data_IF_809239907026
#
_entry.id   IF_809239907026
#
_cell.length_a   1.000
_cell.length_b   1.000
_cell.length_c   1.000
_cell.angle_alpha   90.00
_cell.angle_beta   90.00
_cell.angle_gamma   90.00
#
_symmetry.space_group_name_H-M   'P 1'
#
loop_
_entity.id
_entity.type
_entity.pdbx_description
1 polymer ?
#
# COMPACT_ATOMS: atom_id res chain seq x y z
N UNK A 1 55.57 -3.93 -6.16
CA UNK A 1 54.33 -3.63 -7.47
C UNK A 1 53.33 -4.59 -6.99
N UNK A 2 52.40 -3.80 -6.70
CA UNK A 2 50.75 -4.61 -6.54
C UNK A 2 50.34 -4.79 -7.66
N UNK A 3 49.83 -6.26 -7.68
CA UNK A 3 49.26 -6.97 -8.78
C UNK A 3 47.43 -6.39 -9.06
N UNK A 4 47.00 -5.84 -9.19
CA UNK A 4 45.32 -5.60 -9.47
C UNK A 4 44.95 -7.17 -10.12
N UNK A 5 44.46 -7.53 -9.85
CA UNK A 5 43.59 -8.54 -10.18
C UNK A 5 41.72 -7.56 -10.34
N UNK A 6 41.55 -7.44 -11.97
CA UNK A 6 40.69 -7.26 -12.82
C UNK A 6 40.01 -8.44 -12.48
N UNK A 7 38.39 -8.53 -11.73
CA UNK A 7 37.15 -9.46 -12.07
C UNK A 7 36.74 -9.04 -12.97
N UNK A 8 36.82 -9.86 -14.42
CA UNK A 8 35.85 -9.72 -15.37
C UNK A 8 35.06 -10.46 -14.87
N UNK A 9 33.70 -9.78 -15.76
CA UNK A 9 32.65 -10.22 -15.34
C UNK A 9 32.09 -11.85 -15.82
N UNK A 10 31.39 -12.66 -14.95
CA UNK A 10 31.39 -14.15 -16.02
C UNK A 10 30.10 -13.68 -17.11
N UNK A 11 30.36 -14.19 -17.94
CA UNK A 11 29.50 -14.69 -19.33
C UNK A 11 28.70 -15.46 -18.61
N UNK A 12 27.24 -14.71 -18.65
CA UNK A 12 26.56 -15.79 -18.35
C UNK A 12 26.39 -17.20 -19.32
N UNK A 13 26.13 -18.65 -18.97
CA UNK A 13 26.10 -19.51 -19.17
C UNK A 13 24.85 -19.83 -20.03
N UNK A 14 24.89 -20.87 -20.91
CA UNK A 14 23.44 -20.88 -22.04
C UNK A 14 22.41 -21.59 -20.86
N UNK A 15 22.20 -21.79 -19.82
CA UNK A 15 21.07 -22.12 -19.04
C UNK A 15 20.56 -20.88 -18.74
N UNK A 16 21.82 -19.73 -17.74
CA UNK A 16 21.03 -18.72 -17.92
C UNK A 16 20.68 -17.59 -18.45
N UNK A 17 21.17 -18.04 -19.45
CA UNK A 17 20.48 -16.95 -21.23
C UNK A 17 19.19 -17.54 -21.49
N UNK A 18 19.06 -18.94 -21.11
CA UNK A 18 17.77 -19.37 -21.29
C UNK A 18 16.71 -18.93 -20.24
N UNK A 19 17.21 -19.28 -18.95
CA UNK A 19 16.24 -18.45 -17.58
C UNK A 19 16.39 -17.33 -18.21
N UNK A 20 17.06 -16.01 -18.67
CA UNK A 20 16.58 -15.29 -18.88
C UNK A 20 15.86 -14.64 -20.06
N UNK A 21 16.09 -15.51 -21.10
CA UNK A 21 15.10 -15.21 -22.10
C UNK A 21 13.71 -15.69 -21.77
N UNK A 22 13.49 -16.52 -20.81
CA UNK A 22 12.17 -17.22 -20.29
C UNK A 22 11.57 -15.85 -19.37
N UNK A 23 12.45 -15.54 -18.59
CA UNK A 23 11.60 -14.60 -17.64
C UNK A 23 11.68 -12.93 -18.46
N UNK A 24 12.57 -12.95 -19.82
CA UNK A 24 12.04 -11.63 -20.63
C UNK A 24 10.76 -11.72 -21.41
N UNK A 25 10.35 -13.30 -21.46
CA UNK A 25 8.79 -13.37 -22.10
C UNK A 25 8.05 -13.25 -21.53
N UNK A 26 8.29 -13.06 -19.82
CA UNK A 26 7.28 -13.21 -18.88
C UNK A 26 6.88 -11.60 -18.50
N UNK A 27 7.38 -10.39 -18.85
CA UNK A 27 7.41 -9.38 -18.38
C UNK A 27 8.20 -8.77 -17.11
N UNK A 28 9.14 -9.58 -16.79
CA UNK A 28 10.02 -9.61 -15.35
C UNK A 28 10.62 -8.10 -15.17
N UNK A 29 10.34 -7.29 -14.33
CA UNK A 29 11.43 -5.98 -14.44
C UNK A 29 12.47 -6.60 -13.51
N UNK A 30 13.56 -6.27 -14.05
CA UNK A 30 14.84 -5.97 -13.51
C UNK A 30 14.97 -5.16 -13.02
N UNK A 31 15.35 -4.53 -11.22
CA UNK A 31 16.04 -4.27 -10.47
C UNK A 31 17.50 -3.91 -10.60
N UNK A 32 17.55 -3.20 -10.68
CA UNK A 32 19.38 -1.95 -10.86
C UNK A 32 19.85 -2.45 -9.29
N UNK A 33 19.59 -2.99 -8.91
CA UNK A 33 20.67 -3.34 -7.85
C UNK A 33 21.89 -4.50 -7.93
N UNK A 34 23.04 -3.69 -8.41
CA UNK A 34 24.24 -4.49 -8.63
C UNK A 34 24.52 -5.68 -7.32
N UNK A 35 24.15 -6.89 -7.64
CA UNK A 35 24.02 -7.98 -6.55
C UNK A 35 23.34 -8.30 -6.11
N UNK A 36 22.03 -8.03 -6.17
CA UNK A 36 20.50 -9.18 -5.87
C UNK A 36 20.19 -10.64 -5.93
N UNK A 37 20.43 -11.36 -5.44
CA UNK A 37 20.03 -12.96 -5.73
C UNK A 37 18.59 -12.77 -6.00
N UNK A 38 18.19 -13.68 -7.24
CA UNK A 38 16.55 -13.50 -7.36
C UNK A 38 16.60 -15.25 -6.82
N UNK A 39 15.20 -14.85 -5.97
CA UNK A 39 14.98 -16.10 -5.49
C UNK A 39 13.36 -17.01 -5.92
N UNK A 40 12.88 -17.70 -6.94
CA UNK A 40 12.30 -18.09 -6.97
C UNK A 40 11.47 -19.36 -6.02
N UNK A 41 9.50 -18.87 -5.50
CA UNK A 41 9.14 -20.22 -4.89
C UNK A 41 9.51 -21.46 -5.84
N UNK A 42 9.60 -22.35 -5.64
CA UNK A 42 9.79 -23.97 -5.98
C UNK A 42 8.69 -25.12 -5.61
N UNK A 43 8.30 -24.56 -4.45
CA UNK A 43 7.68 -25.59 -3.89
C UNK A 43 6.61 -26.09 -4.76
N UNK A 44 6.17 -27.30 -4.38
CA UNK A 44 4.57 -28.24 -5.17
C UNK A 44 3.37 -28.19 -4.55
N UNK A 45 3.83 -27.79 -2.70
CA UNK A 45 2.31 -27.86 -1.52
C UNK A 45 1.28 -27.23 -2.23
N UNK A 46 0.52 -26.85 -1.34
CA UNK A 46 -0.61 -26.04 -1.46
C UNK A 46 -0.45 -24.79 -0.67
N UNK A 47 0.13 -25.22 0.62
CA UNK A 47 0.52 -24.20 1.69
C UNK A 47 1.95 -24.54 2.10
N UNK A 48 3.09 -23.78 1.59
CA UNK A 48 4.64 -24.21 2.21
C UNK A 48 4.73 -22.94 2.68
N UNK A 49 5.46 -23.19 4.02
CA UNK A 49 6.24 -22.05 4.95
C UNK A 49 7.30 -21.33 4.13
N UNK A 50 6.96 -20.33 4.25
CA UNK A 50 8.09 -19.37 3.46
C UNK A 50 9.58 -19.25 3.94
N UNK A 51 9.54 -19.51 5.33
CA UNK A 51 11.13 -19.79 6.17
C UNK A 51 11.58 -20.79 5.59
N UNK A 52 11.26 -22.13 4.95
CA UNK A 52 11.57 -23.54 4.54
C UNK A 52 12.73 -23.20 3.17
N UNK A 53 13.87 -23.67 3.51
CA UNK A 53 14.81 -23.18 2.56
C UNK A 53 14.57 -24.06 1.38
N UNK A 54 14.06 -25.36 1.37
CA UNK A 54 13.85 -25.71 0.50
C UNK A 54 12.79 -25.86 -0.71
N UNK A 55 11.92 -24.60 0.19
CA UNK A 55 10.72 -24.14 -1.05
C UNK A 55 11.15 -23.28 -1.59
N UNK A 56 13.03 -22.42 -1.98
CA UNK A 56 13.14 -21.77 -2.50
C UNK A 56 14.40 -22.21 -3.21
N UNK A 57 14.73 -21.61 -4.60
CA UNK A 57 15.58 -21.69 -5.44
C UNK A 57 16.95 -21.60 -4.95
N UNK A 58 16.89 -20.42 -4.27
CA UNK A 58 18.13 -20.39 -3.64
C UNK A 58 18.61 -20.07 -2.18
N UNK A 59 18.00 -20.71 -1.46
CA UNK A 59 17.66 -20.58 -0.42
C UNK A 59 16.83 -19.51 0.22
N UNK A 60 16.31 -19.29 1.77
CA UNK A 60 15.35 -18.52 2.36
C UNK A 60 16.18 -16.84 2.01
N UNK A 61 14.86 -16.38 1.29
CA UNK A 61 15.16 -14.59 0.94
C UNK A 61 15.77 -13.93 2.09
N UNK A 62 16.78 -13.45 2.09
CA UNK A 62 17.55 -12.08 3.09
C UNK A 62 16.75 -10.82 2.17
N UNK A 63 17.53 -9.78 2.99
CA UNK A 63 17.07 -8.55 2.47
C UNK A 63 17.33 -7.88 1.56
N UNK A 64 18.89 -8.36 0.73
CA UNK A 64 18.44 -7.93 -0.43
C UNK A 64 18.42 -8.35 -1.81
N UNK A 65 17.82 -9.79 -1.70
CA UNK A 65 17.17 -10.66 -2.81
C UNK A 65 16.06 -9.94 -2.76
N UNK A 66 15.77 -10.41 -4.43
CA UNK A 66 14.53 -10.28 -4.96
C UNK A 66 13.55 -11.56 -5.17
N UNK A 67 12.47 -11.55 -4.79
CA UNK A 67 11.32 -12.71 -4.51
C UNK A 67 10.46 -12.79 -5.38
N UNK A 68 10.33 -13.97 -6.35
CA UNK A 68 9.21 -14.42 -7.01
C UNK A 68 8.64 -15.45 -6.69
N UNK A 69 7.02 -15.29 -6.59
CA UNK A 69 5.93 -16.24 -6.19
C UNK A 69 5.70 -16.93 -7.75
N UNK A 70 5.32 -17.46 -8.28
CA UNK A 70 4.61 -18.18 -9.20
C UNK A 70 4.10 -19.80 -9.09
N UNK A 71 3.19 -19.92 -10.45
CA UNK A 71 2.33 -20.99 -10.18
C UNK A 71 1.38 -21.60 -9.46
N UNK A 72 0.58 -20.64 -9.49
CA UNK A 72 -1.06 -20.74 -8.90
C UNK A 72 -1.01 -21.23 -7.06
N UNK A 73 0.16 -21.30 -6.76
CA UNK A 73 0.31 -21.73 -4.71
C UNK A 73 0.36 -20.79 -3.62
N UNK A 74 0.51 -21.04 -2.75
CA UNK A 74 0.16 -20.21 -1.78
C UNK A 74 1.78 -20.44 -0.86
N UNK A 75 2.09 -18.97 -0.54
CA UNK A 75 3.55 -19.40 0.23
C UNK A 75 3.01 -18.32 1.75
N UNK A 76 3.00 -19.13 2.86
CA UNK A 76 2.65 -18.44 4.00
C UNK A 76 3.86 -18.17 5.16
N UNK A 77 3.82 -16.88 5.40
CA UNK A 77 4.53 -16.83 6.74
C UNK A 77 4.23 -16.43 7.84
N UNK A 78 5.02 -17.50 8.91
CA UNK A 78 4.24 -17.96 10.24
C UNK A 78 5.23 -17.97 11.29
N UNK A 79 4.99 -17.69 12.72
CA UNK A 79 5.76 -17.40 13.57
C UNK A 79 6.01 -16.04 14.20
N UNK A 80 6.86 -15.65 14.95
CA UNK A 80 7.50 -14.63 15.15
C UNK A 80 8.49 -13.98 14.54
N UNK A 81 8.62 -14.39 13.44
CA UNK A 81 10.02 -14.76 12.22
C UNK A 81 9.70 -13.36 11.44
N UNK A 82 10.70 -12.59 11.04
CA UNK A 82 11.02 -11.81 9.82
C UNK A 82 11.48 -12.37 8.57
N UNK A 83 10.73 -12.40 7.19
CA UNK A 83 11.02 -12.92 6.68
C UNK A 83 10.98 -11.83 5.44
N UNK A 84 12.34 -11.31 5.37
CA UNK A 84 12.88 -9.88 4.58
C UNK A 84 13.09 -10.60 3.08
N UNK A 85 12.37 -9.54 2.46
CA UNK A 85 13.24 -9.54 0.43
C UNK A 85 13.26 -8.16 0.39
N UNK A 86 14.38 -7.81 -0.84
CA UNK A 86 14.58 -6.16 -1.59
C UNK A 86 12.98 -6.08 -2.10
N UNK A 87 12.59 -6.88 -2.77
CA UNK A 87 11.21 -6.93 -3.69
C UNK A 87 10.34 -8.67 -3.77
N UNK A 88 9.61 -8.17 -3.80
CA UNK A 88 8.61 -9.34 -4.22
C UNK A 88 7.40 -9.03 -5.11
N UNK A 89 7.50 -10.22 -6.11
CA UNK A 89 6.21 -10.01 -7.18
C UNK A 89 5.32 -11.36 -6.92
N UNK A 90 4.21 -11.53 -6.81
CA UNK A 90 3.16 -12.31 -7.01
C UNK A 90 2.42 -12.67 -7.84
N UNK A 91 2.74 -13.23 -8.72
CA UNK A 91 2.58 -13.56 -10.07
C UNK A 91 0.87 -14.34 -10.20
N UNK A 92 0.42 -14.31 -11.24
CA UNK A 92 -0.87 -15.02 -11.69
C UNK A 92 -1.24 -16.38 -10.73
N UNK A 93 -2.46 -16.30 -10.07
CA UNK A 93 -2.62 -17.65 -9.26
C UNK A 93 -2.26 -17.89 -8.25
N UNK A 94 -1.09 -16.43 -8.06
CA UNK A 94 -0.02 -17.46 -6.34
C UNK A 94 -0.54 -16.64 -5.17
N UNK A 95 -0.31 -16.53 -4.24
CA UNK A 95 -0.78 -15.74 -2.97
C UNK A 95 0.40 -16.00 -2.19
N UNK A 96 0.18 -15.01 -1.26
CA UNK A 96 1.07 -14.82 0.20
C UNK A 96 0.38 -14.54 0.99
N UNK A 97 0.45 -15.57 1.87
CA UNK A 97 -0.70 -15.41 3.03
C UNK A 97 0.35 -14.72 3.68
N UNK A 98 0.44 -14.05 5.43
CA UNK A 98 0.46 -13.26 6.22
C UNK A 98 -0.49 -13.80 7.08
N UNK A 99 0.22 -15.00 8.34
CA UNK A 99 -0.42 -15.19 9.41
C UNK A 99 -2.10 -15.83 9.47
N UNK A 100 -1.32 -17.15 10.10
CA UNK A 100 -3.29 -17.70 10.15
C UNK A 100 -3.51 -18.62 11.78
N UNK A 101 -2.18 -18.22 12.72
CA UNK A 101 -2.30 -18.68 13.69
C UNK A 101 -1.51 -18.11 15.18
N UNK A 102 -0.26 -17.07 14.50
CA UNK A 102 0.91 -16.16 15.17
C UNK A 102 0.72 -15.43 14.79
N UNK A 103 1.80 -14.39 15.35
CA UNK A 103 1.76 -12.88 14.54
C UNK A 103 2.96 -13.30 13.79
N UNK A 104 2.72 -13.63 11.97
CA UNK A 104 4.06 -14.01 10.91
C UNK A 104 4.38 -11.97 10.90
N UNK A 105 5.72 -11.72 9.98
CA UNK A 105 6.12 -10.88 9.97
C UNK A 105 6.91 -11.10 8.75
N UNK A 106 6.42 -10.09 7.66
CA UNK A 106 6.79 -10.06 6.76
C UNK A 106 7.60 -8.66 6.34
N UNK A 107 8.91 -8.43 5.51
CA UNK A 107 9.61 -7.11 5.58
C UNK A 107 10.03 -6.67 3.87
N UNK A 108 9.26 -6.40 3.13
CA UNK A 108 9.91 -6.02 1.83
C UNK A 108 10.49 -4.29 1.70
N UNK A 109 11.54 -4.45 1.47
CA UNK A 109 12.46 -3.16 1.59
C UNK A 109 12.03 -2.22 0.00
N UNK A 110 11.65 -2.87 -0.64
CA UNK A 110 11.37 -2.02 -2.02
C UNK A 110 10.02 -1.89 -2.30
N UNK A 111 10.00 -3.05 -3.24
CA UNK A 111 8.26 -2.96 -3.78
C UNK A 111 7.73 -4.22 -3.67
N UNK A 112 6.32 -4.38 -3.14
CA UNK A 112 5.84 -5.69 -3.68
C UNK A 112 4.63 -5.01 -4.59
N UNK A 113 4.64 -6.02 -6.06
CA UNK A 113 4.14 -6.12 -7.09
C UNK A 113 3.19 -7.45 -6.92
N UNK A 114 1.49 -6.76 -7.18
CA UNK A 114 0.65 -7.83 -6.98
C UNK A 114 -0.13 -8.05 -8.19
N UNK A 115 0.53 -8.99 -9.06
CA UNK A 115 -0.05 -8.77 -10.41
C UNK A 115 0.70 -8.22 -11.59
N UNK A 116 0.94 -8.88 -12.23
CA UNK A 116 2.01 -8.47 -13.49
C UNK A 116 1.66 -8.07 -15.03
N UNK A 117 1.05 -6.57 -14.92
CA UNK A 117 0.30 -6.12 -16.30
C UNK A 117 -0.88 -7.10 -17.03
N UNK A 118 -0.93 -8.43 -16.49
CA UNK A 118 -2.26 -8.69 -17.37
C UNK A 118 -3.03 -10.49 -16.23
N UNK A 119 -2.62 -10.28 -15.09
CA UNK A 119 -3.08 -11.30 -14.44
C UNK A 119 -3.06 -11.25 -12.63
N UNK A 120 -3.87 -11.97 -12.35
CA UNK A 120 -4.66 -11.74 -10.30
C UNK A 120 -3.22 -12.45 -9.79
N UNK A 121 -2.36 -11.68 -9.03
CA UNK A 121 -1.63 -12.26 -8.15
C UNK A 121 -2.58 -11.39 -6.25
N UNK A 122 -2.60 -13.00 -5.59
CA UNK A 122 -2.85 -12.14 -4.37
C UNK A 122 -2.22 -11.89 -3.23
N UNK A 123 -2.55 -10.97 -2.40
CA UNK A 123 -1.47 -11.03 -1.15
C UNK A 123 -3.04 -10.70 -0.15
N UNK A 124 -2.85 -11.87 0.96
CA UNK A 124 -3.60 -11.38 1.83
C UNK A 124 -3.00 -11.25 3.24
N UNK A 125 -3.38 -10.17 4.17
CA UNK A 125 -2.68 -9.73 5.57
C UNK A 125 -3.83 -10.31 6.53
N UNK A 126 -3.48 -11.95 7.60
CA UNK A 126 -4.66 -12.11 8.15
C UNK A 126 -3.99 -11.57 9.68
N UNK A 127 -3.08 -11.55 9.92
CA UNK A 127 -2.67 -11.81 11.09
C UNK A 127 -1.14 -10.88 10.72
N UNK A 128 -0.35 -10.22 11.78
CA UNK A 128 1.13 -9.90 12.00
C UNK A 128 1.33 -8.67 11.61
N UNK A 129 2.58 -8.52 11.02
CA UNK A 129 3.04 -7.43 10.39
C UNK A 129 3.38 -7.32 9.41
N UNK A 130 3.26 -6.48 7.99
CA UNK A 130 3.78 -6.19 7.00
C UNK A 130 4.39 -4.59 6.73
N UNK A 131 5.83 -4.54 6.65
CA UNK A 131 6.43 -3.66 6.54
C UNK A 131 6.75 -3.50 4.76
N UNK A 132 6.32 -2.40 4.43
CA UNK A 132 7.16 -2.04 2.79
C UNK A 132 7.02 -0.42 2.30
N UNK A 133 7.97 -0.13 1.89
CA UNK A 133 8.30 0.90 1.04
C UNK A 133 7.29 1.16 -0.10
N UNK A 134 6.87 0.28 -1.13
CA UNK A 134 5.98 0.35 -2.30
C UNK A 134 4.67 -0.94 -2.11
N UNK A 135 3.75 -0.81 -2.16
CA UNK A 135 2.72 -1.82 -2.90
C UNK A 135 1.99 -0.83 -3.49
N UNK A 136 2.29 -2.45 -5.05
CA UNK A 136 1.39 -2.04 -6.08
C UNK A 136 0.58 -3.29 -6.45
N UNK A 137 -0.45 -2.95 -6.78
CA UNK A 137 -2.09 -3.28 -7.12
C UNK A 137 -1.81 -3.61 -8.77
N UNK A 138 -1.64 -4.39 -9.51
CA UNK A 138 -1.96 -4.01 -10.82
C UNK A 138 -3.81 -4.23 -11.04
N UNK A 139 -4.03 -4.33 -12.50
CA UNK A 139 -5.52 -3.77 -13.00
C UNK A 139 -6.18 -5.84 -12.18
N UNK A 140 -5.53 -6.71 -12.00
CA UNK A 140 -6.10 -7.88 -11.97
C UNK A 140 -5.27 -8.35 -10.37
N UNK A 141 -4.54 -7.26 -10.02
CA UNK A 141 -3.61 -7.67 -8.52
C UNK A 141 -5.27 -7.52 -7.65
N UNK A 142 -4.87 -8.67 -6.35
CA UNK A 142 -5.94 -8.16 -4.61
C UNK A 142 -4.89 -8.11 -3.29
N UNK A 143 -4.88 -7.11 -2.65
CA UNK A 143 -5.03 -7.22 -1.92
C UNK A 143 -6.33 -7.52 -0.67
N UNK A 144 -6.00 -8.49 0.32
CA UNK A 144 -6.98 -8.94 1.09
C UNK A 144 -6.26 -8.82 2.45
N UNK A 145 -7.40 -8.13 3.41
CA UNK A 145 -7.28 -8.01 4.78
C UNK A 145 -8.19 -8.40 5.52
N UNK A 146 -8.11 -9.23 6.56
CA UNK A 146 -9.06 -9.71 7.20
C UNK A 146 -9.17 -9.83 8.83
N UNK A 147 -8.19 -9.40 9.25
CA UNK A 147 -8.80 -8.46 10.63
C UNK A 147 -6.85 -8.88 11.54
N UNK A 148 -6.95 -7.83 12.88
CA UNK A 148 -5.38 -7.45 13.28
C UNK A 148 -4.57 -7.31 12.42
N UNK A 149 -3.97 -7.28 11.18
CA UNK A 149 -2.76 -6.98 10.71
C UNK A 149 -2.05 -5.95 11.12
N UNK A 150 -1.43 -5.49 10.58
CA UNK A 150 -0.25 -3.75 10.79
C UNK A 150 0.17 -4.42 9.97
N UNK A 151 -0.05 -2.54 8.79
CA UNK A 151 0.90 -2.29 7.69
C UNK A 151 2.15 -1.48 8.47
N UNK A 152 3.04 -1.26 7.91
CA UNK A 152 4.04 -0.15 8.46
C UNK A 152 4.73 0.36 7.23
N UNK A 153 4.44 1.25 6.93
CA UNK A 153 5.36 2.10 5.83
C UNK A 153 6.63 2.38 5.84
N UNK A 154 7.40 2.07 5.16
CA UNK A 154 8.87 1.96 5.41
C UNK A 154 9.57 3.14 4.07
N UNK A 155 10.65 3.21 4.03
CA UNK A 155 10.96 4.02 3.11
C UNK A 155 11.05 5.29 2.99
N UNK A 156 11.75 6.23 2.27
CA UNK A 156 11.57 7.63 1.74
C UNK A 156 10.14 8.21 1.41
N UNK A 157 9.62 6.65 0.89
CA UNK A 157 8.49 7.64 -0.05
C UNK A 157 7.49 6.79 0.07
N UNK A 158 6.76 6.08 1.06
CA UNK A 158 6.27 4.90 1.29
C UNK A 158 4.60 4.94 0.37
N UNK A 159 4.67 4.28 -0.75
CA UNK A 159 3.56 4.37 -2.13
C UNK A 159 2.54 3.20 -1.63
N UNK A 160 1.47 3.34 -1.92
CA UNK A 160 0.47 2.49 -1.97
C UNK A 160 -0.22 2.59 -3.57
N UNK A 161 -0.08 1.96 -4.43
CA UNK A 161 -0.79 2.75 -6.05
C UNK A 161 -1.73 1.07 -6.39
N UNK A 162 -2.80 1.63 -7.13
CA UNK A 162 -3.44 0.65 -7.81
C UNK A 162 -3.86 1.10 -9.14
N UNK A 163 -3.98 0.25 -9.93
CA UNK A 163 -4.48 0.38 -11.38
C UNK A 163 -6.43 0.94 -11.70
N UNK A 164 -6.55 1.66 -12.49
CA UNK A 164 -7.79 1.79 -12.63
C UNK A 164 -8.74 1.05 -12.51
N UNK A 165 -10.20 1.38 -11.77
CA UNK A 165 -10.65 0.63 -11.80
C UNK A 165 -10.83 -0.30 -10.24
N UNK A 166 -9.46 -0.71 -9.99
CA UNK A 166 -8.94 -1.38 -8.58
C UNK A 166 -9.34 -1.07 -7.74
N UNK A 167 -9.99 -1.32 -6.80
CA UNK A 167 -10.19 -1.13 -5.10
C UNK A 167 -9.86 -1.87 -4.34
N UNK A 168 -9.26 -1.30 -3.03
CA UNK A 168 -7.98 -1.93 -1.95
C UNK A 168 -8.80 -1.13 -0.59
N UNK A 169 -9.15 -2.16 -0.18
CA UNK A 169 -9.25 -2.05 1.46
C UNK A 169 -8.92 -2.42 1.89
N UNK A 170 -8.40 -1.30 3.49
CA UNK A 170 -7.15 -1.63 4.56
C UNK A 170 -8.21 -2.00 6.02
N UNK A 171 -8.03 -3.17 6.28
CA UNK A 171 -8.54 -3.20 7.54
C UNK A 171 -7.59 -2.95 8.85
N UNK A 172 -6.38 -3.24 8.47
CA UNK A 172 -5.41 -3.05 9.15
C UNK A 172 -4.80 -1.52 9.49
N UNK A 173 -4.38 -1.41 10.72
CA UNK A 173 -3.45 -0.07 11.38
C UNK A 173 -2.61 -0.11 10.27
N UNK A 174 -2.69 0.80 10.01
CA UNK A 174 -1.38 1.57 9.44
C UNK A 174 -0.60 2.50 10.16
N UNK A 175 0.78 2.23 10.13
CA UNK A 175 2.14 2.97 11.14
C UNK A 175 3.01 3.57 10.05
N UNK A 176 4.05 3.88 10.49
CA UNK A 176 5.03 4.43 9.60
C UNK A 176 6.09 6.16 10.14
N UNK A 177 6.64 6.22 9.92
CA UNK A 177 7.47 8.22 10.43
C UNK A 177 6.90 8.97 9.20
N UNK A 178 7.28 8.07 7.74
CA UNK A 178 7.70 8.99 6.61
C UNK A 178 6.25 9.15 5.79
N UNK A 179 5.30 8.90 5.82
CA UNK A 179 4.10 9.33 5.73
C UNK A 179 3.32 8.21 4.20
N UNK A 180 2.27 8.69 3.85
CA UNK A 180 1.47 7.62 2.67
C UNK A 180 1.80 8.56 1.54
N UNK A 181 1.83 8.21 0.36
CA UNK A 181 1.58 8.24 -1.23
C UNK A 181 0.64 7.35 -1.55
N UNK A 182 -0.47 8.06 -1.79
CA UNK A 182 -2.02 7.86 -2.42
C UNK A 182 -1.22 7.95 -4.12
N UNK A 183 -1.03 6.50 -4.64
CA UNK A 183 -0.20 6.66 -6.46
C UNK A 183 -1.79 5.74 -6.86
N UNK A 184 -1.41 6.04 -8.55
CA UNK A 184 -2.47 4.99 -9.15
C UNK A 184 -3.84 5.51 -9.19
N UNK A 185 -4.56 5.16 -10.59
CA UNK A 185 -6.06 5.70 -10.94
C UNK A 185 -7.07 4.66 -9.82
N UNK A 186 -6.89 3.80 -9.16
CA UNK A 186 -7.77 2.94 -8.42
C UNK A 186 -8.04 3.62 -7.06
N UNK A 187 -9.00 3.09 -6.52
CA UNK A 187 -9.65 3.70 -5.18
C UNK A 187 -8.72 3.16 -3.97
N UNK A 188 -8.42 3.94 -2.83
CA UNK A 188 -7.50 3.06 -1.94
C UNK A 188 -8.82 3.15 -0.69
N UNK A 189 -9.22 2.37 -0.23
CA UNK A 189 -9.91 2.28 1.24
C UNK A 189 -9.06 2.27 2.24
N UNK A 190 -9.25 3.40 3.55
CA UNK A 190 -9.04 3.14 4.63
C UNK A 190 -9.86 3.28 5.45
N UNK A 191 -10.05 1.56 6.14
CA UNK A 191 -11.21 1.67 7.33
C UNK A 191 -10.29 1.00 8.56
N UNK A 192 -9.38 0.78 7.96
CA UNK A 192 -8.49 0.82 9.71
C UNK A 192 -8.20 2.24 10.19
N UNK A 193 -7.45 1.55 11.51
CA UNK A 193 -6.70 3.54 12.11
C UNK A 193 -5.88 3.62 11.53
N UNK A 194 -5.26 4.61 11.05
CA UNK A 194 -3.58 4.91 10.81
C UNK A 194 -3.47 5.73 12.27
N UNK A 195 -2.11 5.78 11.88
CA UNK A 195 -1.00 6.03 13.02
C UNK A 195 0.28 6.78 12.83
N UNK A 196 0.43 6.58 11.41
CA UNK A 196 1.70 6.89 11.02
C UNK A 196 1.97 8.41 11.25
N UNK A 197 3.19 9.12 11.30
CA UNK A 197 3.27 10.52 11.59
C UNK A 197 3.43 11.48 10.43
N UNK A 198 3.68 11.14 9.50
CA UNK A 198 4.67 11.43 8.32
C UNK A 198 2.93 12.35 7.81
N UNK A 199 3.39 12.62 6.02
CA UNK A 199 2.21 13.56 5.47
C UNK A 199 1.48 12.64 4.75
N UNK A 200 -0.03 12.93 4.03
CA UNK A 200 -0.79 11.75 3.25
C UNK A 200 -0.52 12.92 1.91
N UNK A 201 0.19 12.32 0.42
CA UNK A 201 -0.03 12.63 -0.57
C UNK A 201 -0.99 11.97 -1.18
N UNK A 202 -1.95 12.56 -2.10
CA UNK A 202 -2.45 11.95 -2.78
C UNK A 202 -2.83 12.59 -4.31
N UNK A 203 -1.47 11.75 -4.79
CA UNK A 203 -1.19 11.89 -6.28
C UNK A 203 -2.31 11.73 -7.50
N UNK A 204 -3.06 10.47 -7.66
CA UNK A 204 -4.13 10.68 -8.28
C UNK A 204 -5.24 9.40 -8.22
N UNK A 205 -6.13 8.96 -8.30
CA UNK A 205 -7.44 8.23 -8.14
C UNK A 205 -7.92 8.96 -6.74
N UNK A 206 -8.34 7.96 -6.36
CA UNK A 206 -9.14 8.06 -5.10
C UNK A 206 -8.45 7.65 -3.36
N UNK A 207 -8.70 8.28 -2.55
CA UNK A 207 -8.24 8.29 -1.26
C UNK A 207 -9.71 8.02 -0.55
N UNK A 208 -10.44 7.28 0.23
CA UNK A 208 -10.91 7.14 0.72
C UNK A 208 -11.16 6.58 2.53
N UNK A 209 -11.31 7.53 3.12
CA UNK A 209 -11.30 7.16 4.58
C UNK A 209 -12.90 6.54 5.23
N UNK A 210 -12.86 5.67 5.89
CA UNK A 210 -13.84 4.75 6.17
C UNK A 210 -14.63 4.15 5.16
N UNK A 211 -15.65 2.98 5.29
CA UNK A 211 -16.04 2.12 4.49
C UNK A 211 -17.20 2.28 5.02
N UNK A 212 -17.99 3.16 5.31
CA UNK A 212 -19.45 3.42 5.75
C UNK A 212 -19.51 3.21 7.15
N UNK A 213 -18.60 2.51 8.01
CA UNK A 213 -18.20 1.97 9.16
C UNK A 213 -18.20 3.46 10.23
N UNK A 214 -17.06 3.12 11.47
CA UNK A 214 -17.06 4.14 12.18
C UNK A 214 -15.74 4.10 12.78
N UNK A 215 -14.67 3.37 11.93
CA UNK A 215 -13.82 3.24 12.06
C UNK A 215 -13.06 3.58 10.23
N UNK A 216 -11.58 3.77 10.10
CA UNK A 216 -10.85 4.58 9.27
C UNK A 216 -10.30 6.12 9.38
N UNK A 217 -9.09 6.38 9.63
CA UNK A 217 -8.56 7.38 9.67
C UNK A 217 -6.99 7.65 8.90
N UNK A 218 -6.68 9.05 8.46
CA UNK A 218 -5.61 9.68 8.27
C UNK A 218 -4.38 9.49 9.07
N UNK A 219 -3.05 9.62 8.78
CA UNK A 219 -2.47 9.68 9.77
C UNK A 219 -2.61 11.34 10.34
N UNK A 220 -1.26 11.89 11.31
CA UNK A 220 -1.13 13.06 12.04
C UNK A 220 -0.93 13.94 10.92
N UNK A 221 0.37 13.86 9.67
CA UNK A 221 0.37 14.93 9.24
C UNK A 221 -0.01 15.74 8.17
N UNK A 222 0.11 16.65 7.66
CA UNK A 222 -0.63 16.85 6.63
C UNK A 222 -1.06 16.21 5.52
N UNK A 223 -2.00 16.75 4.81
CA UNK A 223 -2.37 16.41 3.55
C UNK A 223 -2.68 17.03 2.14
N UNK A 224 -1.91 16.81 1.32
CA UNK A 224 -1.58 17.11 0.11
C UNK A 224 -2.51 16.74 -0.81
N UNK A 225 -3.89 17.25 -1.32
CA UNK A 225 -4.55 16.41 -1.71
C UNK A 225 -4.89 16.64 -3.46
N UNK A 226 -3.91 16.40 -4.38
CA UNK A 226 -3.85 16.49 -6.18
C UNK A 226 -5.47 15.66 -6.74
N UNK A 227 -5.95 14.89 -5.77
CA UNK A 227 -7.06 13.72 -6.79
C UNK A 227 -8.63 13.93 -6.17
N UNK A 228 -8.54 12.72 -5.73
CA UNK A 228 -9.57 12.52 -4.99
C UNK A 228 -9.83 12.49 -3.07
N UNK A 229 -10.51 13.17 -1.92
CA UNK A 229 -10.40 12.66 -0.85
C UNK A 229 -12.01 12.34 -0.07
N UNK A 230 -12.24 11.11 -0.14
CA UNK A 230 -13.55 10.80 0.43
C UNK A 230 -13.44 10.40 2.09
N UNK A 231 -14.60 11.14 2.46
CA UNK A 231 -14.63 10.69 4.23
C UNK A 231 -16.21 10.28 3.80
N UNK A 232 -16.07 8.68 4.66
CA UNK A 232 -17.39 7.79 4.66
C UNK A 232 -17.21 7.36 5.68
N UNK A 233 -17.85 7.67 7.13
CA UNK A 233 -17.55 7.74 8.45
C UNK A 233 -19.31 7.40 8.69
N UNK A 234 -19.80 6.99 9.32
CA UNK A 234 -21.33 6.79 10.12
C UNK A 234 -21.17 7.60 11.33
N UNK A 235 -20.06 8.20 12.03
CA UNK A 235 -20.00 8.59 13.17
C UNK A 235 -19.17 10.15 13.23
N UNK A 236 -19.12 10.98 14.31
CA UNK A 236 -18.16 11.82 13.60
C UNK A 236 -16.44 11.49 14.11
N UNK A 237 -15.80 12.46 13.19
CA UNK A 237 -14.44 12.46 12.72
C UNK A 237 -13.91 13.70 12.90
N UNK A 238 -12.93 14.23 13.77
CA UNK A 238 -12.44 15.27 13.81
C UNK A 238 -11.03 15.22 12.71
N UNK A 239 -10.95 16.03 11.73
CA UNK A 239 -10.31 15.35 10.74
C UNK A 239 -9.11 17.20 11.22
N UNK A 240 -7.90 16.92 11.87
CA UNK A 240 -7.12 18.18 12.15
C UNK A 240 -6.14 18.33 11.22
N UNK A 241 -5.88 17.47 9.92
CA UNK A 241 -4.78 17.58 8.89
C UNK A 241 -5.08 18.93 8.11
N UNK A 242 -3.93 19.81 8.24
CA UNK A 242 -4.15 20.99 6.71
C UNK A 242 -4.28 20.36 5.63
N UNK A 243 -5.34 20.85 4.89
CA UNK A 243 -5.35 20.23 3.93
C UNK A 243 -5.05 21.07 2.20
N UNK A 244 -4.33 20.50 1.49
CA UNK A 244 -3.83 21.70 -0.02
C UNK A 244 -3.61 20.68 -0.59
N UNK A 245 -3.27 21.22 -2.39
CA UNK A 245 -3.83 20.55 -3.49
C UNK A 245 -4.59 21.22 -4.41
N UNK A 246 -4.79 20.62 -5.46
CA UNK A 246 -5.61 20.46 -6.26
C UNK A 246 -6.84 19.93 -6.55
N UNK A 247 -6.78 19.07 -5.71
CA UNK A 247 -7.69 17.70 -5.85
C UNK A 247 -9.10 18.43 -4.51
N UNK A 248 -10.43 17.30 -5.13
CA UNK A 248 -11.57 17.54 -4.69
C UNK A 248 -11.90 16.65 -2.90
N UNK A 249 -13.18 17.28 -2.14
CA UNK A 249 -12.87 16.50 -0.83
C UNK A 249 -15.09 16.30 -1.16
N UNK A 250 -15.09 15.27 -0.77
CA UNK A 250 -16.42 14.69 -0.47
C UNK A 250 -16.85 14.05 0.87
N UNK A 251 -17.58 14.51 1.16
CA UNK A 251 -18.74 14.06 2.42
C UNK A 251 -19.24 13.05 2.00
N UNK A 252 -19.23 12.07 2.29
CA UNK A 252 -20.30 10.73 1.43
C UNK A 252 -20.54 10.10 2.63
N UNK A 253 -20.06 9.88 3.77
CA UNK A 253 -20.89 9.25 4.99
C UNK A 253 -21.96 9.74 5.96
N UNK A 254 -22.78 9.05 6.66
CA UNK A 254 -23.91 9.69 7.20
C UNK A 254 -23.53 10.40 8.63
N UNK A 255 -22.56 10.29 8.75
CA UNK A 255 -21.81 10.64 10.18
C UNK A 255 -21.29 12.29 9.88
N UNK A 256 -20.79 12.62 10.93
CA UNK A 256 -19.81 14.50 10.95
C UNK A 256 -18.37 14.01 10.75
N UNK A 257 -18.29 14.90 9.37
CA UNK A 257 -16.55 15.27 9.27
C UNK A 257 -16.71 16.99 10.08
N UNK A 258 -15.64 16.82 11.04
CA UNK A 258 -14.87 18.16 11.47
C UNK A 258 -13.73 18.48 10.59
N UNK A 259 -13.37 19.60 10.15
CA UNK A 259 -12.66 20.24 9.41
C UNK A 259 -12.02 21.00 10.69
N UNK A 260 -11.35 20.93 11.13
CA UNK A 260 -10.47 21.91 11.98
C UNK A 260 -9.74 23.36 11.58
N UNK A 261 -8.51 22.98 11.18
CA UNK A 261 -7.31 23.45 10.24
C UNK A 261 -8.15 24.44 8.85
N UNK A 262 -7.27 25.09 8.20
CA UNK A 262 -7.72 26.31 7.75
C UNK A 262 -7.42 25.94 6.02
N UNK A 263 -8.23 25.17 6.00
CA UNK A 263 -7.54 24.46 4.54
C UNK A 263 -7.61 25.04 3.48
N UNK A 264 -6.44 24.75 2.27
CA UNK A 264 -6.46 25.88 1.13
C UNK A 264 -6.44 24.72 -0.05
N UNK A 265 -6.81 23.71 -0.08
CA UNK A 265 -7.31 23.16 -1.61
C UNK A 265 -7.84 23.68 -2.82
N UNK A 266 -7.90 23.90 -3.83
CA UNK A 266 -8.45 24.52 -4.75
C UNK A 266 -9.73 23.66 -5.19
N UNK A 267 -9.81 22.51 -5.40
CA UNK A 267 -10.73 21.66 -6.19
C UNK A 267 -11.84 21.53 -5.07
N UNK A 268 -12.80 21.42 -5.99
CA UNK A 268 -14.50 21.33 -5.09
C UNK A 268 -14.70 20.44 -3.73
N UNK A 269 -15.61 20.66 -3.04
CA UNK A 269 -16.75 20.30 -2.14
C UNK A 269 -17.56 19.82 -2.23
N UNK A 270 -17.93 18.56 -2.00
CA UNK A 270 -19.47 18.04 -2.23
C UNK A 270 -19.50 17.15 -1.29
N UNK A 271 -21.14 17.74 -0.30
CA UNK A 271 -21.68 16.86 0.66
C UNK A 271 -22.69 16.01 0.16
N UNK A 272 -22.14 14.49 -0.07
CA UNK A 272 -22.99 13.65 -1.04
C UNK A 272 -24.01 13.26 0.62
N UNK A 273 -24.06 13.25 1.69
CA UNK A 273 -24.31 13.28 2.76
C UNK A 273 -24.25 13.31 4.06
N UNK A 274 -24.63 13.58 5.27
CA UNK A 274 -24.28 13.44 6.30
C UNK A 274 -24.09 15.43 6.77
N UNK A 275 -23.19 15.26 7.55
CA UNK A 275 -22.28 16.79 7.97
C UNK A 275 -21.21 16.66 7.33
N UNK A 276 -20.82 18.21 6.66
CA UNK A 276 -19.45 18.37 6.97
C UNK A 276 -19.66 19.99 7.68
N UNK A 277 -18.53 19.42 9.04
CA UNK A 277 -18.62 21.07 9.96
C UNK A 277 -17.28 21.30 9.50
N UNK A 278 -17.28 22.89 9.60
CA UNK A 278 -15.95 23.59 9.76
C UNK A 278 -16.01 24.34 10.79
N UNK A 279 -14.57 24.03 11.60
CA UNK A 279 -14.39 24.73 12.70
C UNK A 279 -14.69 24.04 14.04
N UNK A 280 -14.58 23.70 15.86
CA UNK A 280 -15.47 23.27 17.01
C UNK A 280 -15.33 24.13 18.37
N UNK A 281 -15.97 25.57 17.62
CA UNK A 281 -16.09 26.09 18.68
C UNK A 281 -14.81 27.21 18.93
N UNK A 282 -13.91 27.76 17.51
CA UNK A 282 -12.91 28.28 18.03
C UNK A 282 -12.63 28.74 16.57
N UNK A 283 -11.59 29.53 16.35
CA UNK A 283 -11.44 30.59 15.10
C UNK A 283 -10.52 30.28 14.09
N UNK A 284 -10.59 28.93 13.87
CA UNK A 284 -9.99 27.84 12.80
C UNK A 284 -11.18 27.20 11.55
N UNK A 285 -10.76 26.69 10.90
CA UNK A 285 -11.59 26.13 10.16
C UNK A 285 -11.86 26.53 8.86
N UNK A 286 -10.92 26.58 7.71
CA UNK A 286 -11.73 26.59 6.50
C UNK A 286 -12.21 25.78 5.38
N UNK A 287 -12.76 25.94 4.35
CA UNK A 287 -12.98 25.19 3.23
C UNK A 287 -11.85 26.04 2.13
N UNK A 288 -11.43 24.68 1.05
CA UNK A 288 -10.61 25.29 0.11
C UNK A 288 -11.29 26.33 -0.81
N UNK A 289 -11.16 26.86 -1.50
CA UNK A 289 -11.29 27.95 -2.42
C UNK A 289 -12.69 27.71 -3.65
N UNK A 290 -12.40 26.14 -3.84
CA UNK A 290 -13.57 25.51 -5.09
C UNK A 290 -14.96 25.64 -4.63
N UNK A 291 -15.54 25.23 -5.59
CA UNK A 291 -17.45 25.69 -5.06
C UNK A 291 -17.65 24.16 -4.55
N UNK A 292 -18.86 24.80 -3.76
CA UNK A 292 -19.60 23.72 -2.83
C UNK A 292 -20.58 23.08 -3.44
N UNK A 293 -20.90 22.04 -3.18
CA UNK A 293 -22.15 21.17 -4.05
C UNK A 293 -22.65 20.67 -2.79
N UNK A 294 -23.78 21.20 -2.08
CA UNK A 294 -24.37 20.68 -0.88
C UNK A 294 -25.65 19.73 -1.30
N UNK A 295 -25.58 18.64 -0.65
CA UNK A 295 -26.71 18.07 -0.44
C UNK A 295 -27.53 17.13 0.74
N UNK A 296 -26.23 17.52 1.96
CA UNK A 296 -26.41 16.62 2.90
C UNK A 296 -26.52 18.43 3.89
N UNK A 297 -25.64 18.72 4.82
CA UNK A 297 -25.12 19.88 5.26
C UNK A 297 -24.29 20.04 5.48
N UNK A 298 -23.78 21.46 5.48
CA UNK A 298 -22.47 22.22 5.59
C UNK A 298 -23.06 23.10 7.20
N UNK A 299 -21.91 22.83 7.86
CA UNK A 299 -22.41 23.64 9.28
C UNK A 299 -20.92 23.98 9.67
N UNK A 300 -21.22 25.46 10.42
CA UNK A 300 -19.96 26.38 10.67
C UNK A 300 -20.04 26.34 12.77
N UNK A 301 -18.95 26.32 12.98
CA UNK A 301 -18.66 26.10 14.37
C UNK A 301 -17.48 26.99 14.41
N UNK A 302 -17.14 28.12 14.43
CA UNK A 302 -15.90 28.91 14.86
C UNK A 302 -16.14 30.12 15.48
#
# INVERSE_FOLDING_TARGET
>A
MKQQTTTTGKSMNRIQRRAARALLAAGILWSAAAGAATNNWVSSESYALWLSDANWSAGIPGATDEVFVANSRAAVVEGATVATASNLTISSGSQVIIGNVDPGALAVVNTITLGTVSSSGTLQLNYGTLSFNTLSVGSNGSYSDTANGTLVLTGADPTIKMAGGVTVLINSTITGTNGLIKGGLGTLTIAGNSTYSGGTTINTGTLKIGNGGTTGSLGSGDVTNNASLIFNRSNTMIVNNFITGTGSITQAGSGTTILTANNTYSGGTTISAGTLQIGNGGTTGWLGSGDILDNGTLAFNR
#
